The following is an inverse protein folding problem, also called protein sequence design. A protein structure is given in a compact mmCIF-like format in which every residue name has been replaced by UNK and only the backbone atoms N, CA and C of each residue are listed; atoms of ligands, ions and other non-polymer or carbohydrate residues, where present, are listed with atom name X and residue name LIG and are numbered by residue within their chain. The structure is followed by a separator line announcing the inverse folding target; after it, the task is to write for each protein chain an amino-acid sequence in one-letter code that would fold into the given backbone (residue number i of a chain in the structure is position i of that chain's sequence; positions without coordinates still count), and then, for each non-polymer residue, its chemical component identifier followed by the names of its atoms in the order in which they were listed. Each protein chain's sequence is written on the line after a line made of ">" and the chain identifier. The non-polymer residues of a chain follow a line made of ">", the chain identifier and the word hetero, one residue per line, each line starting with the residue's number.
data_IF_568382717378
#
_entry.id   IF_568382717378
#
_cell.length_a   1.000
_cell.length_b   1.000
_cell.length_c   1.000
_cell.angle_alpha   90.00
_cell.angle_beta   90.00
_cell.angle_gamma   90.00
#
_symmetry.space_group_name_H-M   'P 1'
#
loop_
_entity.id
_entity.type
_entity.pdbx_description
1 polymer ?
#
# COMPACT_ATOMS: atom_id res chain seq x y z
N UNK A 1 0.61 -28.30 -11.68
CA UNK A 1 1.21 -27.04 -10.94
C UNK A 1 0.66 -26.54 -10.60
N UNK A 2 1.20 -25.76 -9.28
CA UNK A 2 0.65 -24.66 -8.91
C UNK A 2 0.92 -23.06 -9.71
N UNK A 3 -0.07 -22.25 -10.01
CA UNK A 3 -0.54 -21.41 -11.04
C UNK A 3 -0.72 -20.46 -10.12
N UNK A 4 -0.42 -18.80 -10.49
CA UNK A 4 -0.93 -17.93 -9.65
C UNK A 4 -1.93 -17.00 -10.58
N UNK A 5 -2.39 -16.29 -11.16
CA UNK A 5 -3.17 -14.74 -11.71
C UNK A 5 -3.26 -14.10 -11.16
N UNK A 6 -3.07 -12.45 -11.41
CA UNK A 6 -3.11 -11.39 -10.77
C UNK A 6 -4.57 -10.91 -11.42
N UNK A 7 -5.13 -10.71 -10.58
CA UNK A 7 -7.21 -10.44 -11.06
C UNK A 7 -7.13 -8.98 -10.58
N UNK A 8 -7.52 -7.85 -11.26
CA UNK A 8 -7.51 -6.58 -10.91
C UNK A 8 -8.69 -6.38 -9.44
N UNK A 9 -8.13 -5.30 -8.76
CA UNK A 9 -9.47 -5.38 -7.09
C UNK A 9 -9.74 -4.16 -7.47
N UNK A 10 -9.15 -3.27 -7.58
CA UNK A 10 -9.15 -1.74 -6.92
C UNK A 10 -8.25 -0.71 -7.84
N UNK A 11 -8.44 0.32 -7.86
CA UNK A 11 -7.47 1.51 -8.16
C UNK A 11 -7.51 2.47 -6.79
N UNK A 12 -6.05 2.66 -6.06
CA UNK A 12 -5.76 3.16 -5.30
C UNK A 12 -4.95 4.60 -5.51
N UNK A 13 -5.27 5.99 -5.10
CA UNK A 13 -4.81 7.39 -5.38
C UNK A 13 -4.90 7.39 -3.87
N UNK A 14 -3.41 7.55 -3.89
CA UNK A 14 -2.60 8.32 -3.08
C UNK A 14 -1.89 9.89 -3.05
N UNK A 15 -2.12 10.61 -1.62
CA UNK A 15 -0.69 11.39 -1.30
C UNK A 15 0.24 11.52 -0.60
N UNK A 16 1.31 11.28 -0.86
CA UNK A 16 2.49 10.91 0.25
C UNK A 16 3.03 12.42 0.52
N UNK A 17 2.95 12.58 1.97
CA UNK A 17 3.55 13.79 2.63
C UNK A 17 5.23 14.06 2.47
N UNK A 18 5.40 15.21 3.06
CA UNK A 18 6.67 15.72 3.04
C UNK A 18 7.26 14.46 3.84
N UNK A 19 9.15 14.22 3.26
CA UNK A 19 9.69 13.22 3.72
C UNK A 19 10.35 13.21 4.91
N UNK A 20 10.47 12.74 6.00
CA UNK A 20 11.55 13.13 7.23
C UNK A 20 12.34 12.23 6.99
N UNK A 21 13.49 12.55 7.03
CA UNK A 21 15.43 11.61 6.96
C UNK A 21 14.95 11.41 8.69
N UNK A 22 15.05 10.33 8.87
CA UNK A 22 15.73 10.03 10.23
C UNK A 22 17.48 10.04 10.13
N UNK A 23 17.88 9.17 8.89
CA UNK A 23 19.28 9.24 8.99
C UNK A 23 19.54 7.88 8.71
N UNK A 24 21.09 7.24 8.46
CA UNK A 24 21.82 6.38 8.00
C UNK A 24 21.90 5.72 9.37
N UNK A 25 20.88 4.17 9.07
CA UNK A 25 21.56 3.25 9.96
C UNK A 25 22.03 1.61 9.42
N UNK A 26 21.60 0.56 10.45
CA UNK A 26 22.84 -0.71 9.69
C UNK A 26 21.97 -1.42 9.10
N UNK A 27 20.55 -1.11 8.77
CA UNK A 27 19.98 -1.21 7.88
C UNK A 27 19.48 -0.43 6.24
N UNK A 28 20.23 0.36 6.04
CA UNK A 28 20.13 1.66 5.24
C UNK A 28 19.42 2.79 5.62
N UNK A 29 19.25 3.88 5.34
CA UNK A 29 18.84 5.23 5.33
C UNK A 29 17.03 4.65 5.75
N UNK A 30 17.22 5.71 6.70
CA UNK A 30 15.30 5.42 7.06
C UNK A 30 14.83 6.63 7.16
N UNK A 31 13.69 6.60 6.41
CA UNK A 31 12.93 7.86 6.00
C UNK A 31 11.27 7.85 6.63
N UNK A 32 10.73 8.80 7.15
CA UNK A 32 9.41 8.44 7.30
C UNK A 32 8.61 9.41 6.38
N UNK A 33 7.50 8.93 6.41
CA UNK A 33 6.43 9.53 4.90
C UNK A 33 5.01 9.52 5.49
N UNK A 34 4.37 10.61 5.59
CA UNK A 34 2.95 10.99 6.26
C UNK A 34 2.20 10.31 4.83
N UNK A 35 0.99 9.61 4.64
CA UNK A 35 0.18 9.93 3.97
C UNK A 35 -1.01 10.47 4.33
N UNK A 36 -0.82 11.66 3.99
CA UNK A 36 -2.68 12.67 4.42
C UNK A 36 -3.64 12.46 3.92
N UNK A 37 -3.80 11.63 2.51
CA UNK A 37 -5.23 10.84 1.79
C UNK A 37 -4.68 9.98 1.03
N UNK A 38 -5.63 9.12 1.22
CA UNK A 38 -6.07 7.95 0.39
C UNK A 38 -7.51 7.70 0.30
N UNK A 39 -7.86 7.26 -1.16
CA UNK A 39 -8.74 6.60 -1.61
C UNK A 39 -8.94 5.31 -2.65
N UNK A 40 -9.36 4.42 -1.94
CA UNK A 40 -9.50 2.90 -2.85
C UNK A 40 -10.61 3.02 -3.20
N UNK A 41 -10.55 2.98 -4.77
CA UNK A 41 -12.25 2.92 -6.00
C UNK A 41 -12.27 1.58 -6.72
N UNK A 42 -13.42 0.52 -6.30
CA UNK A 42 -14.09 -0.25 -6.97
C UNK A 42 -15.11 -0.31 -7.18
N UNK A 43 -15.65 -1.76 -7.42
CA UNK A 43 -16.92 -2.25 -7.72
C UNK A 43 -17.46 -2.71 -6.02
N UNK A 44 -16.33 -3.35 -5.94
CA UNK A 44 -16.48 -3.93 -4.14
C UNK A 44 -15.92 -3.45 -3.20
N UNK A 45 -15.16 -2.08 -3.01
CA UNK A 45 -14.18 -1.60 -1.99
C UNK A 45 -14.58 -0.17 -2.66
N UNK A 46 -14.87 0.77 -1.63
CA UNK A 46 -14.73 2.15 -2.23
C UNK A 46 -14.90 2.90 -0.73
N UNK A 47 -13.54 3.33 -0.37
CA UNK A 47 -13.23 3.92 0.85
C UNK A 47 -11.93 4.42 0.48
N UNK A 48 -11.95 5.34 1.93
CA UNK A 48 -11.18 6.31 2.39
C UNK A 48 -10.28 6.36 3.75
N UNK A 49 -9.22 6.77 4.26
CA UNK A 49 -8.71 6.94 5.85
C UNK A 49 -9.47 7.16 6.42
N UNK A 50 -9.59 6.42 7.45
CA UNK A 50 -10.66 6.12 8.60
C UNK A 50 -10.16 7.54 10.10
N UNK A 51 -8.57 7.79 10.05
CA UNK A 51 -8.15 8.50 10.69
C UNK A 51 -6.41 8.89 9.98
N UNK A 52 -5.60 10.05 10.86
CA UNK A 52 -4.77 10.07 10.38
C UNK A 52 -3.61 8.98 10.88
N UNK A 53 -3.22 7.73 10.39
CA UNK A 53 -2.76 6.90 10.93
C UNK A 53 -1.63 6.35 9.86
N UNK A 54 -2.20 6.90 8.60
CA UNK A 54 -1.61 6.22 7.54
C UNK A 54 -0.41 6.78 7.38
N UNK A 55 0.90 6.14 7.23
CA UNK A 55 2.62 6.19 7.14
C UNK A 55 3.15 5.34 6.24
N UNK A 56 4.31 5.37 6.01
CA UNK A 56 5.41 4.44 5.63
C UNK A 56 6.59 4.65 6.72
N UNK A 57 7.31 3.70 6.80
CA UNK A 57 8.84 3.65 7.50
C UNK A 57 9.75 3.50 6.66
N UNK A 58 9.54 3.96 5.41
CA UNK A 58 10.95 3.46 4.27
C UNK A 58 11.87 3.30 5.24
N UNK A 59 13.06 2.15 4.36
CA UNK A 59 14.07 2.40 4.42
C UNK A 59 14.76 1.91 2.66
N UNK A 60 15.78 3.04 2.05
CA UNK A 60 16.62 3.04 1.24
C UNK A 60 17.97 2.69 1.77
N UNK A 61 18.03 1.32 0.94
CA UNK A 61 19.62 0.67 0.49
C UNK A 61 20.27 1.23 -0.28
N UNK A 62 21.91 1.17 0.28
CA UNK A 62 22.83 2.01 -0.17
C UNK A 62 22.71 1.40 -1.91
N UNK A 63 22.15 0.33 -2.51
CA UNK A 63 21.55 0.20 -3.77
C UNK A 63 20.92 1.21 -4.11
N UNK A 64 20.13 2.42 -3.63
CA UNK A 64 18.91 3.07 -4.47
C UNK A 64 17.22 2.35 -3.86
N UNK A 65 17.38 0.86 -3.26
CA UNK A 65 16.34 0.78 -3.64
C UNK A 65 15.51 0.92 -2.18
N UNK A 66 14.08 1.00 -2.17
CA UNK A 66 13.33 1.28 -1.30
C UNK A 66 12.74 0.21 -0.89
N UNK A 67 12.59 0.16 0.82
CA UNK A 67 11.84 -0.84 1.11
C UNK A 67 10.36 -0.52 2.19
N UNK A 68 9.82 -1.02 1.96
CA UNK A 68 8.48 -0.18 2.43
C UNK A 68 8.15 -1.18 3.45
N UNK A 69 7.40 -0.16 4.53
CA UNK A 69 6.68 -0.78 5.90
C UNK A 69 5.56 -0.03 6.39
N UNK A 70 4.43 0.20 5.78
CA UNK A 70 3.61 0.77 5.96
C UNK A 70 2.10 0.08 6.38
N UNK A 71 1.68 0.98 6.89
CA UNK A 71 0.31 0.58 7.30
C UNK A 71 -0.90 2.09 7.68
N UNK A 72 -2.22 1.50 7.77
CA UNK A 72 -2.97 2.57 8.04
C UNK A 72 -4.24 1.54 8.40
N UNK A 73 -5.33 2.35 8.50
CA UNK A 73 -7.19 2.01 8.58
C UNK A 73 -7.98 2.51 7.79
N UNK A 74 -8.68 1.77 7.15
CA UNK A 74 -9.41 2.55 5.76
C UNK A 74 -10.75 2.75 6.68
N UNK A 75 -11.47 3.62 6.15
CA UNK A 75 -13.41 3.58 6.29
C UNK A 75 -13.81 3.44 4.71
N UNK A 76 -14.81 2.22 4.84
CA UNK A 76 -15.69 2.43 3.59
C UNK A 76 -16.87 3.04 3.62
N UNK A 77 -17.26 3.70 2.76
CA UNK A 77 -18.37 4.50 2.20
C UNK A 77 -19.64 4.13 2.90
N UNK A 78 -19.91 3.07 3.39
CA UNK A 78 -20.82 1.87 3.46
C UNK A 78 -20.40 1.79 5.38
N UNK A 79 -19.41 2.43 6.14
CA UNK A 79 -19.28 2.53 7.23
C UNK A 79 -18.22 1.74 7.93
N UNK A 80 -17.78 0.65 7.13
CA UNK A 80 -17.01 -0.85 7.95
C UNK A 80 -15.32 0.00 8.28
N UNK A 81 -14.79 -0.42 8.84
CA UNK A 81 -13.13 -0.59 9.16
C UNK A 81 -12.16 -1.64 8.64
N UNK A 82 -11.27 -1.51 7.90
CA UNK A 82 -10.63 -2.31 7.76
C UNK A 82 -8.99 -1.86 8.24
N UNK A 83 -7.75 -2.74 8.66
CA UNK A 83 -6.63 -2.18 9.26
C UNK A 83 -6.29 -3.29 7.72
N UNK A 84 -4.77 -2.38 7.08
CA UNK A 84 -4.12 -2.68 5.97
C UNK A 84 -3.01 -2.51 6.23
N UNK A 85 -1.87 -3.37 6.34
CA UNK A 85 -0.52 -3.30 6.45
C UNK A 85 0.35 -3.98 4.99
N UNK A 86 1.50 -3.26 4.88
CA UNK A 86 2.34 -4.11 3.64
C UNK A 86 3.65 -3.63 3.42
N UNK A 87 4.61 -4.42 2.97
CA UNK A 87 5.73 -4.19 2.91
C UNK A 87 5.70 -4.23 1.04
N UNK A 88 7.09 -4.07 0.63
CA UNK A 88 7.29 -3.76 -1.13
C UNK A 88 8.94 -3.19 -1.22
N UNK A 89 8.59 -3.13 -2.32
CA UNK A 89 10.27 -2.67 -3.07
C UNK A 89 9.90 -1.78 -4.13
N UNK A 90 10.72 -0.48 -4.08
CA UNK A 90 10.35 0.60 -4.89
C UNK A 90 11.86 0.85 -5.68
N UNK A 91 12.17 1.14 -7.23
CA UNK A 91 13.37 1.88 -7.59
C UNK A 91 12.59 3.52 -7.07
N UNK A 92 13.68 4.22 -6.67
CA UNK A 92 13.12 5.71 -6.00
C UNK A 92 13.80 6.68 -7.48
N UNK A 93 14.37 6.23 -8.43
CA UNK A 93 14.90 7.05 -9.41
C UNK A 93 13.40 7.07 -9.93
N UNK A 94 13.05 5.59 -10.66
CA UNK A 94 11.22 5.92 -12.23
C UNK A 94 9.96 5.51 -11.24
N UNK A 95 10.36 5.65 -9.51
CA UNK A 95 9.07 6.05 -8.66
C UNK A 95 8.32 4.63 -8.96
N UNK A 96 8.90 3.46 -9.46
CA UNK A 96 7.72 2.44 -9.91
C UNK A 96 8.07 1.21 -8.30
N UNK A 97 6.76 0.92 -7.80
CA UNK A 97 6.83 0.39 -6.59
C UNK A 97 6.07 -1.43 -6.96
N UNK A 98 6.03 -1.91 -6.15
CA UNK A 98 5.47 -3.08 -6.07
C UNK A 98 5.64 -3.57 -4.16
N UNK A 99 4.19 -3.67 -4.20
CA UNK A 99 3.29 -3.91 -2.43
C UNK A 99 3.09 -5.24 -2.22
N UNK A 100 2.98 -5.47 -1.12
CA UNK A 100 2.11 -7.10 -1.30
C UNK A 100 1.43 -6.90 0.29
N UNK A 101 -0.29 -6.05 -0.33
CA UNK A 101 -0.74 -6.03 0.82
C UNK A 101 -1.99 -6.64 1.53
N UNK A 102 -1.53 -6.80 2.91
CA UNK A 102 -2.46 -7.57 3.59
C UNK A 102 -3.90 -6.48 4.80
N UNK A 103 -4.78 -7.62 4.92
CA UNK A 103 -5.96 -6.44 5.42
C UNK A 103 -6.74 -7.43 6.78
N UNK A 104 -7.47 -6.64 7.73
CA UNK A 104 -7.97 -7.25 8.36
C UNK A 104 -9.18 -6.23 8.84
N UNK A 105 -10.28 -7.23 8.95
CA UNK A 105 -11.38 -6.68 9.49
C UNK A 105 -12.29 -7.29 9.88
N UNK A 106 -13.64 -6.75 10.66
CA UNK A 106 -14.18 -7.67 11.83
C UNK A 106 -16.05 -7.40 10.82
N UNK A 107 -15.49 -6.45 9.70
CA UNK A 107 -17.19 -6.71 9.24
C UNK A 107 -17.80 -7.67 8.34
N UNK A 108 -18.64 -8.24 8.19
CA UNK A 108 -19.08 -9.68 7.61
C UNK A 108 -19.31 -9.24 6.31
N UNK A 109 -19.59 -8.24 5.49
CA UNK A 109 -19.73 -7.52 4.57
C UNK A 109 -17.89 -7.61 3.83
N UNK A 110 -17.04 -7.26 4.71
CA UNK A 110 -15.90 -7.66 3.85
C UNK A 110 -14.93 -8.49 4.38
N UNK A 111 -15.53 -9.49 5.31
CA UNK A 111 -14.86 -10.25 5.51
C UNK A 111 -13.84 -11.23 4.76
N UNK A 112 -14.62 -11.58 3.46
CA UNK A 112 -13.58 -11.94 2.07
C UNK A 112 -12.04 -11.38 2.12
N UNK A 113 -12.12 -10.17 2.59
CA UNK A 113 -10.61 -9.43 2.95
C UNK A 113 -9.67 -10.26 3.54
N UNK A 114 -10.31 -10.64 4.08
CA UNK A 114 -8.71 -11.61 5.45
C UNK A 114 -8.14 -12.50 5.04
N UNK A 115 -8.71 -13.40 3.81
CA UNK A 115 -8.60 -14.27 3.33
C UNK A 115 -7.50 -13.92 1.95
N UNK A 116 -7.31 -12.18 1.44
CA UNK A 116 -6.87 -12.40 0.31
C UNK A 116 -5.44 -11.97 0.63
N UNK A 117 -4.42 -12.28 -0.80
CA UNK A 117 -3.24 -12.45 -1.06
C UNK A 117 -3.58 -11.14 -2.00
N UNK A 118 -2.84 -10.09 -1.42
CA UNK A 118 -3.16 -8.81 -2.74
C UNK A 118 -1.13 -8.37 -3.18
N UNK A 119 -1.32 -8.03 -4.47
CA UNK A 119 0.10 -7.28 -4.74
C UNK A 119 -0.46 -5.98 -5.28
N UNK A 120 0.06 -5.11 -5.38
CA UNK A 120 0.25 -3.78 -5.80
C UNK A 120 1.13 -3.29 -6.47
N UNK A 121 0.88 -3.05 -8.01
CA UNK A 121 2.15 -2.09 -8.91
C UNK A 121 1.30 -0.85 -8.87
N UNK A 122 2.61 0.19 -8.31
CA UNK A 122 2.66 1.65 -8.25
C UNK A 122 3.63 2.41 -8.90
N UNK A 123 3.22 3.92 -8.72
CA UNK A 123 4.11 4.72 -9.34
C UNK A 123 4.11 6.03 -9.06
N UNK A 124 4.70 6.34 -8.10
CA UNK A 124 4.88 7.64 -7.28
C UNK A 124 5.68 8.85 -8.20
N UNK A 125 4.94 9.86 -8.31
CA UNK A 125 5.73 11.37 -8.65
C UNK A 125 6.36 11.82 -7.52
N UNK A 126 7.15 11.69 -7.89
CA UNK A 126 8.63 12.53 -6.54
C UNK A 126 8.64 13.84 -6.74
N UNK A 127 7.63 14.83 -7.51
CA UNK A 127 7.59 15.96 -7.24
C UNK A 127 6.77 16.18 -6.83
N UNK A 128 5.15 15.60 -7.02
CA UNK A 128 3.73 16.08 -6.36
C UNK A 128 3.41 15.44 -5.32
N UNK A 129 4.42 14.27 -5.07
CA UNK A 129 3.70 13.17 -3.94
C UNK A 129 2.63 12.26 -4.28
N UNK A 130 1.93 12.59 -5.86
CA UNK A 130 0.96 11.45 -6.20
C UNK A 130 1.42 10.22 -6.04
N UNK A 131 0.71 9.46 -5.60
CA UNK A 131 1.01 7.59 -5.85
C UNK A 131 -0.11 7.22 -5.99
N UNK A 132 -0.34 6.20 -7.49
CA UNK A 132 -1.08 5.47 -7.84
C UNK A 132 -0.91 4.46 -7.59
N UNK A 133 -1.60 3.51 -6.85
CA UNK A 133 -1.83 1.73 -6.92
C UNK A 133 -2.79 1.36 -7.91
N UNK A 134 -2.18 0.14 -8.53
CA UNK A 134 -3.10 -0.37 -8.91
C UNK A 134 -3.18 -2.07 -8.31
N UNK A 135 -4.33 -2.46 -7.33
CA UNK A 135 -4.67 -3.69 -6.81
C UNK A 135 -4.82 -4.57 -7.41
N UNK A 136 -4.10 -5.96 -6.89
CA UNK A 136 -4.17 -7.38 -7.30
C UNK A 136 -4.77 -8.27 -6.54
N UNK A 137 -5.76 -9.26 -6.65
CA UNK A 137 -5.53 -10.02 -5.99
C UNK A 137 -4.99 -11.43 -6.91
N UNK A 138 -4.40 -11.74 -5.78
CA UNK A 138 -3.63 -13.26 -6.39
C UNK A 138 -4.67 -14.68 -5.88
N UNK A 139 -4.53 -15.28 -7.41
CA UNK A 139 -5.77 -16.33 -7.27
C UNK A 139 -4.70 -17.61 -7.82
N UNK A 140 -4.82 -18.46 -6.74
CA UNK A 140 -4.29 -19.61 -6.71
C UNK A 140 -4.62 -21.08 -7.47
N UNK A 141 -4.32 -21.59 -8.51
CA UNK A 141 -5.01 -22.71 -9.02
C UNK A 141 -4.01 -24.03 -9.16
N UNK A 142 -4.57 -25.34 -9.70
CA UNK A 142 -3.66 -26.53 -9.15
C UNK A 142 -3.18 -27.32 -10.60
#
# INVERSE_FOLDING_TARGET
>A
MPAAELVHMATINVQVGPMIEVGKGHKGTRVTANVPSLTVTSDRLNATLATDDAADWLTVGDDGTALLDVRFTLKTDDGAFIFVEYQGRGDMTTGLIATAPTFQTGDERYAWLNSVQAVAAGQLNGETGELVYELYEVQVSA
#
